data_IF_039123325373
#
_entry.id   IF_039123325373
#
_cell.length_a   1.000
_cell.length_b   1.000
_cell.length_c   1.000
_cell.angle_alpha   90.00
_cell.angle_beta   90.00
_cell.angle_gamma   90.00
#
_symmetry.space_group_name_H-M   'P 1'
#
loop_
_entity.id
_entity.type
_entity.pdbx_description
1 polymer ?
#
# COMPACT_ATOMS: atom_id res chain seq x y z
N UNK A 1 -29.32 -56.63 2.02
CA UNK A 1 -30.12 -55.43 1.68
C UNK A 1 -29.81 -54.88 2.74
N UNK A 2 -28.99 -53.53 2.28
CA UNK A 2 -29.23 -52.65 3.64
C UNK A 2 -29.85 -51.49 2.77
N UNK A 3 -31.31 -50.81 3.96
CA UNK A 3 -32.46 -50.37 3.41
C UNK A 3 -31.52 -48.84 4.01
N UNK A 4 -31.23 -48.27 3.04
CA UNK A 4 -30.78 -46.56 3.06
C UNK A 4 -31.81 -45.94 4.05
N UNK A 5 -31.14 -45.06 5.07
CA UNK A 5 -32.28 -44.34 5.54
C UNK A 5 -32.66 -43.04 5.63
N UNK A 6 -34.26 -43.07 5.24
CA UNK A 6 -35.01 -42.12 4.42
C UNK A 6 -34.92 -40.78 5.18
N UNK A 7 -34.49 -40.49 5.95
CA UNK A 7 -34.16 -39.32 6.57
C UNK A 7 -33.51 -38.49 6.06
N UNK A 8 -32.07 -38.50 5.67
CA UNK A 8 -31.09 -37.78 4.83
C UNK A 8 -31.52 -37.92 3.09
N UNK A 9 -32.70 -38.62 2.91
CA UNK A 9 -32.95 -38.01 1.69
C UNK A 9 -34.17 -37.00 1.64
N UNK A 10 -35.11 -37.02 2.68
CA UNK A 10 -35.46 -35.67 2.88
C UNK A 10 -34.85 -33.86 3.13
N UNK A 11 -33.88 -34.09 3.85
CA UNK A 11 -33.51 -32.97 3.99
C UNK A 11 -32.50 -32.53 3.20
N UNK A 12 -31.76 -33.52 2.18
CA UNK A 12 -31.30 -33.13 0.85
C UNK A 12 -31.90 -32.33 0.04
N UNK A 13 -33.44 -33.19 0.02
CA UNK A 13 -33.84 -32.88 -0.99
C UNK A 13 -34.75 -31.11 -0.96
N UNK A 14 -34.88 -30.87 0.35
CA UNK A 14 -35.44 -29.52 0.74
C UNK A 14 -34.40 -28.54 0.64
N UNK A 15 -33.36 -28.95 0.92
CA UNK A 15 -31.55 -28.05 0.80
C UNK A 15 -31.92 -27.81 -0.55
N UNK A 16 -31.76 -28.46 -1.56
CA UNK A 16 -31.53 -28.61 -3.64
C UNK A 16 -33.14 -27.61 -3.57
N UNK A 17 -33.79 -27.86 -2.82
CA UNK A 17 -35.59 -27.05 -3.57
C UNK A 17 -35.36 -25.35 -3.08
N UNK A 18 -34.61 -24.85 -1.74
CA UNK A 18 -34.39 -23.83 -1.87
C UNK A 18 -33.39 -22.87 -2.19
N UNK A 19 -32.43 -24.07 -2.63
CA UNK A 19 -31.53 -22.89 -3.26
C UNK A 19 -31.53 -23.16 -4.44
N UNK A 20 -32.47 -23.80 -5.48
CA UNK A 20 -32.99 -23.82 -6.53
C UNK A 20 -33.86 -22.69 -6.81
N UNK A 21 -34.95 -22.14 -5.83
CA UNK A 21 -36.28 -20.78 -5.66
C UNK A 21 -35.06 -19.97 -5.83
N UNK A 22 -34.06 -19.96 -4.55
CA UNK A 22 -33.18 -18.86 -4.19
C UNK A 22 -32.10 -18.36 -5.40
N UNK A 23 -31.81 -19.41 -6.07
CA UNK A 23 -31.07 -19.10 -7.29
C UNK A 23 -32.17 -18.27 -8.84
N UNK A 24 -33.21 -18.97 -8.46
CA UNK A 24 -34.16 -18.40 -9.37
C UNK A 24 -34.67 -17.31 -9.56
N UNK A 25 -34.92 -16.88 -7.69
CA UNK A 25 -35.15 -15.10 -7.27
C UNK A 25 -34.07 -14.57 -7.72
N UNK A 26 -32.61 -15.03 -7.67
CA UNK A 26 -31.82 -13.91 -7.90
C UNK A 26 -31.57 -13.74 -9.57
N UNK A 27 -31.59 -14.21 -9.97
CA UNK A 27 -31.77 -14.63 -11.94
C UNK A 27 -32.97 -14.18 -12.32
N UNK A 28 -34.39 -14.18 -11.67
CA UNK A 28 -35.07 -12.54 -12.39
C UNK A 28 -34.96 -11.69 -12.61
N UNK A 29 -35.95 -11.14 -13.28
CA UNK A 29 -35.39 -9.43 -13.55
C UNK A 29 -35.36 -8.93 -12.28
N UNK A 30 -36.60 -8.56 -11.28
CA UNK A 30 -36.16 -7.93 -10.09
C UNK A 30 -34.41 -8.43 -9.14
N UNK A 31 -34.30 -10.02 -9.32
CA UNK A 31 -33.11 -10.18 -8.23
C UNK A 31 -31.93 -9.24 -9.16
N UNK A 32 -32.43 -9.45 -9.90
CA UNK A 32 -31.19 -9.37 -10.91
C UNK A 32 -30.55 -7.65 -11.19
N UNK A 33 -31.84 -6.69 -11.07
CA UNK A 33 -32.00 -5.79 -10.42
C UNK A 33 -31.66 -5.17 -9.04
N UNK A 34 -31.61 -6.01 -7.95
CA UNK A 34 -31.36 -5.51 -7.06
C UNK A 34 -30.33 -5.96 -6.16
N UNK A 35 -29.43 -7.17 -7.29
CA UNK A 35 -28.13 -7.84 -6.84
C UNK A 35 -27.34 -6.69 -7.92
N UNK A 36 -27.53 -6.26 -9.37
CA UNK A 36 -26.53 -5.27 -9.89
C UNK A 36 -26.89 -3.83 -9.05
N UNK A 37 -27.80 -3.31 -8.05
CA UNK A 37 -28.13 -1.98 -7.14
C UNK A 37 -27.16 -2.39 -5.63
N UNK A 38 -26.83 -3.71 -5.53
CA UNK A 38 -26.14 -3.99 -4.30
C UNK A 38 -24.46 -3.93 -4.53
N UNK A 39 -24.36 -4.30 -6.51
CA UNK A 39 -22.89 -4.30 -6.33
C UNK A 39 -22.58 -2.83 -6.89
N UNK A 40 -23.52 -1.88 -7.20
CA UNK A 40 -23.49 -0.26 -7.71
C UNK A 40 -23.37 0.23 -6.63
N UNK A 41 -23.76 -0.16 -5.14
CA UNK A 41 -23.61 0.23 -3.50
C UNK A 41 -22.34 0.30 -2.49
N UNK A 42 -21.70 -1.28 -3.57
CA UNK A 42 -20.50 -1.30 -3.14
C UNK A 42 -19.18 -1.22 -3.72
N UNK A 43 -19.88 -1.00 -5.34
CA UNK A 43 -18.45 0.47 -5.96
C UNK A 43 -18.19 1.11 -5.52
N UNK A 44 -19.48 2.00 -5.70
CA UNK A 44 -19.73 3.62 -4.98
C UNK A 44 -19.16 3.35 -3.37
N UNK A 45 -19.26 2.46 -2.37
CA UNK A 45 -18.59 3.03 -1.04
C UNK A 45 -16.75 2.74 -1.20
N UNK A 46 -16.41 1.71 -2.17
CA UNK A 46 -15.41 1.57 -2.01
C UNK A 46 -14.44 2.80 -2.98
N UNK A 47 -15.08 3.03 -3.89
CA UNK A 47 -15.09 4.28 -5.06
C UNK A 47 -14.92 6.03 -3.41
N UNK A 48 -15.65 6.17 -2.67
CA UNK A 48 -15.88 7.05 -1.66
C UNK A 48 -14.46 7.11 -0.44
N UNK A 49 -14.22 5.27 -0.09
CA UNK A 49 -12.97 5.01 0.63
C UNK A 49 -12.04 5.52 -0.05
N UNK A 50 -11.39 5.12 -1.11
CA UNK A 50 -10.49 5.28 -2.25
C UNK A 50 -10.12 7.36 -2.50
N UNK A 51 -11.18 8.25 -2.67
CA UNK A 51 -11.10 8.87 -2.92
C UNK A 51 -10.92 9.94 -1.13
N UNK A 52 -11.39 9.47 -0.44
CA UNK A 52 -11.03 10.14 0.68
C UNK A 52 -9.40 9.78 1.40
N UNK A 53 -8.89 8.75 0.69
CA UNK A 53 -7.66 8.50 0.76
C UNK A 53 -7.00 9.64 -0.14
N UNK A 54 -6.65 9.70 -1.55
CA UNK A 54 -6.44 10.85 -2.50
C UNK A 54 -6.98 12.05 -1.77
N UNK A 55 -7.67 12.41 -1.15
CA UNK A 55 -7.59 14.02 -0.30
C UNK A 55 -6.40 14.23 0.77
N UNK A 56 -6.42 12.85 1.09
CA UNK A 56 -5.57 13.15 2.61
C UNK A 56 -4.00 13.08 1.92
N UNK A 57 -3.70 12.19 0.76
CA UNK A 57 -2.72 12.42 -0.01
C UNK A 57 -2.21 13.57 -0.39
N UNK A 58 -2.96 13.85 -1.09
CA UNK A 58 -3.10 15.63 -1.59
C UNK A 58 -2.62 16.44 -1.02
N UNK A 59 -3.10 16.71 0.15
CA UNK A 59 -2.97 17.64 1.46
C UNK A 59 -1.72 17.47 2.65
N UNK A 60 -1.14 16.49 1.84
CA UNK A 60 -0.20 15.91 3.11
C UNK A 60 1.36 16.36 2.14
N UNK A 61 2.16 17.50 2.96
CA UNK A 61 2.91 17.76 2.30
C UNK A 61 4.08 17.38 2.34
N UNK A 62 4.65 16.42 3.68
CA UNK A 62 5.80 15.52 3.72
C UNK A 62 5.62 14.48 3.18
N UNK A 63 7.04 14.06 2.30
CA UNK A 63 6.99 12.91 1.50
C UNK A 63 6.60 11.53 1.92
N UNK A 64 7.29 11.58 3.74
CA UNK A 64 7.18 10.47 3.85
C UNK A 64 5.36 10.02 4.78
N UNK A 65 5.17 10.96 5.07
CA UNK A 65 3.75 11.03 5.66
C UNK A 65 3.01 10.84 4.28
N UNK A 66 3.28 11.47 3.29
CA UNK A 66 2.43 10.90 2.13
C UNK A 66 2.41 9.11 1.47
N UNK A 67 3.74 9.00 1.76
CA UNK A 67 3.88 7.04 1.91
C UNK A 67 3.19 6.47 2.77
N UNK A 68 3.10 6.74 4.19
CA UNK A 68 2.92 6.41 5.37
C UNK A 68 0.99 6.33 4.65
N UNK A 69 0.18 7.28 4.09
CA UNK A 69 -0.89 7.37 4.48
C UNK A 69 -1.25 6.40 2.68
N UNK A 70 -0.54 6.04 2.09
CA UNK A 70 -0.60 5.52 0.91
C UNK A 70 -0.75 4.09 1.39
N UNK A 71 0.25 3.93 1.81
CA UNK A 71 0.55 1.88 2.77
C UNK A 71 -0.32 1.88 3.34
N UNK A 72 -1.13 2.56 4.20
CA UNK A 72 -2.10 2.81 5.12
C UNK A 72 -3.59 2.38 4.37
N UNK A 73 -4.08 3.21 3.18
CA UNK A 73 -4.76 3.01 2.34
C UNK A 73 -4.43 1.97 1.59
N UNK A 74 -3.62 1.24 1.18
CA UNK A 74 -3.25 0.32 0.63
C UNK A 74 -3.44 -1.27 1.25
N UNK A 75 -3.14 -0.96 2.82
CA UNK A 75 -3.79 -2.00 3.63
C UNK A 75 -5.30 -2.39 3.97
N UNK A 76 -6.02 -1.23 3.97
CA UNK A 76 -7.20 -1.09 4.28
C UNK A 76 -8.12 -1.92 3.08
N UNK A 77 -7.80 -1.68 1.69
CA UNK A 77 -8.02 -1.70 1.05
C UNK A 77 -7.35 -3.78 0.17
N UNK A 78 -6.69 -3.89 1.17
CA UNK A 78 -6.15 -5.57 0.81
C UNK A 78 -5.18 -5.70 -0.02
N UNK A 79 -4.41 -4.62 -0.49
CA UNK A 79 -3.57 -4.59 -1.63
C UNK A 79 -2.42 -4.80 -0.80
N UNK A 80 -1.75 -4.32 0.50
CA UNK A 80 -1.03 -4.79 1.22
C UNK A 80 -1.34 -5.97 2.16
N UNK A 81 -0.48 -6.98 3.11
CA UNK A 81 -0.81 -7.54 4.07
C UNK A 81 -0.42 -6.49 5.39
N UNK A 82 -1.33 -6.95 6.80
CA UNK A 82 -0.96 -6.10 7.87
C UNK A 82 0.81 -6.10 8.26
N UNK A 83 1.23 -7.23 8.42
CA UNK A 83 2.69 -7.49 8.64
C UNK A 83 3.86 -6.66 7.42
N UNK A 84 3.74 -6.77 6.25
CA UNK A 84 4.16 -5.16 5.27
C UNK A 84 4.00 -4.14 5.39
N UNK A 85 2.64 -4.03 6.10
CA UNK A 85 2.30 -2.25 6.65
C UNK A 85 3.41 -1.75 7.38
N UNK A 86 3.05 -3.05 8.62
CA UNK A 86 3.76 -2.51 9.59
C UNK A 86 5.22 -2.09 9.79
N UNK A 87 6.12 -2.93 8.72
CA UNK A 87 7.39 -2.75 9.02
C UNK A 87 7.83 -1.37 8.06
N UNK A 88 6.49 -1.10 7.17
CA UNK A 88 6.69 0.49 6.23
C UNK A 88 6.56 1.55 7.77
N UNK A 89 5.43 1.27 8.26
CA UNK A 89 5.18 2.21 9.43
C UNK A 89 6.52 2.10 10.01
N UNK A 90 7.13 0.81 10.71
CA UNK A 90 8.69 1.41 11.57
C UNK A 90 9.35 1.68 10.90
N UNK A 91 9.30 1.76 9.40
CA UNK A 91 10.59 2.38 8.41
C UNK A 91 10.38 3.79 8.32
N UNK A 92 9.69 4.55 8.49
CA UNK A 92 9.08 5.89 8.02
C UNK A 92 8.88 6.59 9.79
N UNK A 93 8.54 5.60 10.61
CA UNK A 93 8.84 6.21 11.70
C UNK A 93 10.29 6.79 12.48
N UNK A 94 11.45 5.60 12.21
CA UNK A 94 12.69 5.44 12.37
C UNK A 94 13.32 6.79 11.40
N UNK A 95 12.62 6.96 10.21
CA UNK A 95 13.53 7.80 9.52
C UNK A 95 13.01 9.40 10.03
N UNK A 96 11.51 9.54 10.51
CA UNK A 96 11.07 10.39 11.34
C UNK A 96 11.85 10.62 12.34
N UNK A 97 11.84 9.79 13.53
CA UNK A 97 12.91 9.94 14.57
C UNK A 97 14.22 10.50 14.59
N UNK A 98 14.77 9.72 13.17
CA UNK A 98 16.30 10.34 12.96
C UNK A 98 16.68 11.94 12.53
N UNK A 99 15.30 12.31 11.54
CA UNK A 99 15.03 13.98 11.58
C UNK A 99 14.74 14.73 13.22
N UNK A 100 14.63 13.91 14.28
CA UNK A 100 14.62 14.50 15.97
C UNK A 100 15.39 14.38 16.64
N UNK A 101 16.58 13.47 16.26
CA UNK A 101 17.60 12.97 17.03
C UNK A 101 19.19 14.29 16.64
N UNK A 102 18.28 15.48 16.88
CA UNK A 102 19.14 16.56 16.16
C UNK A 102 19.58 17.32 17.12
N UNK A 103 20.67 16.81 18.20
CA UNK A 103 21.12 17.04 19.21
C UNK A 103 22.55 16.31 19.30
N UNK A 104 23.00 15.14 17.93
CA UNK A 104 23.99 14.25 18.29
C UNK A 104 24.75 13.90 16.96
N UNK A 105 25.39 15.16 16.33
CA UNK A 105 26.31 15.89 15.58
C UNK A 105 27.35 14.96 14.70
N UNK A 106 27.08 14.38 14.02
CA UNK A 106 27.37 13.50 13.15
C UNK A 106 26.74 12.59 11.91
N UNK A 107 25.95 12.67 11.62
CA UNK A 107 25.54 12.31 10.06
C UNK A 107 25.87 13.71 9.61
N UNK A 108 26.76 13.74 8.90
CA UNK A 108 27.73 14.89 7.75
C UNK A 108 26.60 15.42 6.80
N UNK A 109 26.26 14.82 6.35
CA UNK A 109 25.50 15.01 4.94
C UNK A 109 23.84 14.69 5.02
N UNK A 110 23.13 15.84 4.55
CA UNK A 110 21.75 16.39 4.67
C UNK A 110 21.40 16.09 3.27
N UNK A 111 22.03 16.21 2.42
CA UNK A 111 22.24 15.33 1.08
C UNK A 111 21.46 14.15 1.01
N UNK A 112 22.43 12.90 1.93
CA UNK A 112 22.43 11.27 2.01
C UNK A 112 20.86 11.47 3.08
N UNK A 113 20.56 12.13 3.73
CA UNK A 113 18.80 11.93 4.40
C UNK A 113 18.45 12.22 3.86
N UNK A 114 18.43 13.09 2.90
CA UNK A 114 17.31 14.03 1.62
C UNK A 114 17.25 12.53 0.58
N UNK A 115 18.23 11.95 0.39
CA UNK A 115 18.13 10.95 -0.85
C UNK A 115 17.01 9.91 -0.08
N UNK A 116 17.64 9.40 1.42
CA UNK A 116 17.15 7.80 1.67
C UNK A 116 15.53 8.35 2.22
N UNK A 117 14.88 9.83 2.25
CA UNK A 117 13.64 9.93 2.26
C UNK A 117 13.06 9.62 0.56
N UNK A 118 13.73 10.44 0.05
CA UNK A 118 12.91 10.22 -1.28
C UNK A 118 12.97 8.89 -2.05
N UNK A 119 14.50 7.97 -1.84
CA UNK A 119 13.84 6.53 -1.77
C UNK A 119 13.31 5.76 -1.14
N UNK A 120 13.18 5.79 0.25
CA UNK A 120 12.06 4.96 0.62
C UNK A 120 10.54 5.21 0.13
N UNK A 121 10.45 6.50 0.30
CA UNK A 121 9.09 7.31 -0.16
C UNK A 121 8.56 6.58 -1.63
N UNK A 122 9.85 6.42 -2.45
CA UNK A 122 9.51 6.16 -3.79
C UNK A 122 9.33 4.15 -3.52
N UNK A 123 10.12 3.41 -2.88
CA UNK A 123 9.88 1.88 -2.60
C UNK A 123 8.48 1.91 -2.09
N UNK A 124 7.86 2.82 -1.71
CA UNK A 124 6.42 2.76 -0.76
C UNK A 124 5.15 3.25 -1.42
N UNK A 125 5.72 4.41 -1.92
CA UNK A 125 4.96 5.16 -2.51
C UNK A 125 4.49 4.63 -4.26
N UNK A 126 3.72 5.52 -4.62
CA UNK A 126 3.40 5.15 -6.37
C UNK A 126 4.06 6.13 -7.40
N UNK A 127 3.44 6.39 -7.91
CA UNK A 127 3.91 6.79 -9.34
C UNK A 127 4.52 8.40 -9.23
N UNK A 128 3.54 9.23 -8.63
CA UNK A 128 4.27 9.91 -7.96
C UNK A 128 5.76 10.23 -7.33
N UNK A 129 5.83 9.34 -6.19
CA UNK A 129 7.12 9.26 -5.37
C UNK A 129 8.62 9.14 -5.86
N UNK A 130 7.92 7.95 -7.20
CA UNK A 130 9.02 7.42 -8.27
C UNK A 130 9.48 8.93 -8.88
N UNK A 131 8.68 9.39 -9.54
CA UNK A 131 9.21 10.51 -10.30
C UNK A 131 9.81 11.70 -9.56
N UNK A 132 9.30 11.81 -8.01
CA UNK A 132 9.70 12.71 -7.24
C UNK A 132 11.30 12.42 -7.15
N UNK A 133 11.75 11.10 -6.95
CA UNK A 133 13.06 10.70 -6.41
C UNK A 133 13.80 10.74 -8.10
N UNK A 134 13.27 10.11 -9.20
CA UNK A 134 13.85 10.25 -10.49
C UNK A 134 14.25 11.76 -10.51
N UNK A 135 13.30 13.18 -10.14
CA UNK A 135 13.74 14.11 -10.65
C UNK A 135 15.27 14.79 -9.24
N UNK A 136 14.92 13.93 -8.25
CA UNK A 136 16.07 14.14 -7.09
C UNK A 136 17.56 13.21 -7.84
N UNK A 137 17.14 12.45 -8.15
CA UNK A 137 18.73 11.63 -8.65
C UNK A 137 19.01 12.54 -9.88
N UNK A 138 18.36 12.86 -10.45
CA UNK A 138 18.51 14.18 -12.04
C UNK A 138 19.14 15.20 -11.36
N UNK A 139 18.40 15.97 -10.77
CA UNK A 139 19.41 17.40 -9.53
C UNK A 139 20.74 16.97 -9.15
N UNK A 140 20.64 16.01 -8.03
CA UNK A 140 22.04 15.44 -7.85
C UNK A 140 22.86 15.21 -8.75
N UNK A 141 22.84 14.71 -10.11
CA UNK A 141 23.51 13.93 -11.01
C UNK A 141 24.07 15.75 -11.93
N UNK A 142 22.94 16.48 -11.90
CA UNK A 142 23.60 17.48 -12.43
C UNK A 142 24.50 18.32 -11.65
N UNK A 143 24.16 18.38 -10.19
CA UNK A 143 24.96 19.00 -9.03
C UNK A 143 26.45 18.49 -9.31
N UNK A 144 26.58 17.34 -9.11
CA UNK A 144 27.89 16.99 -8.35
C UNK A 144 28.53 16.32 -9.97
N UNK A 145 27.87 16.15 -11.16
CA UNK A 145 28.39 15.59 -12.59
C UNK A 145 28.15 13.77 -12.27
N UNK A 146 28.08 12.64 -13.25
CA UNK A 146 27.55 11.63 -13.35
C UNK A 146 28.83 10.53 -12.33
N UNK A 147 30.26 11.11 -12.36
CA UNK A 147 31.31 10.66 -11.89
C UNK A 147 31.25 10.80 -10.09
N UNK A 148 30.75 12.49 -9.72
CA UNK A 148 30.59 12.65 -8.56
C UNK A 148 29.51 11.84 -7.66
N UNK A 149 28.44 12.07 -8.78
CA UNK A 149 26.90 11.23 -8.17
C UNK A 149 26.78 9.61 -7.95
N UNK A 150 27.84 9.31 -8.81
CA UNK A 150 28.23 7.66 -8.63
C UNK A 150 29.47 7.07 -6.91
N UNK A 151 30.15 8.19 -7.10
CA UNK A 151 31.03 7.69 -6.04
C UNK A 151 29.88 8.07 -4.88
N UNK A 152 29.54 9.33 -4.36
CA UNK A 152 28.72 9.89 -3.50
C UNK A 152 27.14 8.66 -3.54
N UNK A 153 26.55 7.75 -4.51
CA UNK A 153 25.56 7.57 -4.15
C UNK A 153 26.49 5.94 -3.74
N UNK A 154 27.51 5.28 -4.28
CA UNK A 154 28.27 3.93 -3.95
C UNK A 154 28.58 4.21 -2.33
N UNK A 155 28.67 5.48 -1.80
CA UNK A 155 29.28 6.00 -0.51
C UNK A 155 27.83 5.60 0.70
N UNK A 156 26.63 6.02 -0.44
CA UNK A 156 25.40 6.14 1.00
C UNK A 156 24.84 4.76 0.90
N UNK A 157 25.05 3.96 -0.05
CA UNK A 157 24.47 2.55 0.04
C UNK A 157 25.30 1.47 0.37
N UNK A 158 26.41 1.66 0.71
CA UNK A 158 27.33 1.10 1.89
C UNK A 158 27.87 1.62 3.31
N UNK A 159 26.88 2.73 3.56
CA UNK A 159 26.68 3.34 4.70
C UNK A 159 25.77 1.82 5.58
N UNK A 160 26.62 1.53 6.71
CA UNK A 160 26.19 0.86 7.31
C UNK A 160 24.32 1.08 8.39
N UNK A 161 24.60 2.45 8.51
CA UNK A 161 23.28 3.09 8.72
C UNK A 161 22.18 3.34 7.99
N UNK A 162 22.72 3.81 6.75
CA UNK A 162 21.82 3.70 5.25
C UNK A 162 21.28 2.23 5.13
N UNK A 163 21.74 1.13 4.77
CA UNK A 163 21.22 -0.30 4.90
C UNK A 163 20.16 -1.10 5.88
N UNK A 164 20.11 0.14 6.98
CA UNK A 164 19.05 -0.22 7.93
C UNK A 164 17.66 0.17 7.10
N UNK A 165 17.23 1.11 6.41
CA UNK A 165 16.59 1.74 5.94
C UNK A 165 16.39 1.01 4.21
N UNK A 166 17.18 0.77 3.45
CA UNK A 166 17.49 0.12 1.91
C UNK A 166 17.28 -0.77 2.46
N UNK A 167 16.28 -1.80 2.13
CA UNK A 167 16.69 -3.09 2.39
C UNK A 167 17.23 -3.72 0.90
N UNK A 168 17.69 -4.91 0.56
CA UNK A 168 18.81 -5.14 0.44
C UNK A 168 18.32 -5.18 -1.61
N UNK A 169 18.88 -4.74 -2.43
CA UNK A 169 18.64 -5.21 -3.57
C UNK A 169 18.39 -6.70 -3.90
#
# INVERSE_FOLDING_TARGET
MSRGNPALYQSTSNYRLYWRTYVSNMLSNQGSQKLMYQDLQQREAIRERRYKWEILEIETNDILDRALIKAKANKDLGAIDAPTYHIIEDKISSLKKLKFTQDYESWKDKDMLEWMKYKVAAEVGGDDEIAAFQQFEKLKLDQKGENGYRLWRDQIEKDPQAQKFIPYL
#
